data_IF_671059065617
#
_entry.id   IF_671059065617
#
_cell.length_a   1.000
_cell.length_b   1.000
_cell.length_c   1.000
_cell.angle_alpha   90.00
_cell.angle_beta   90.00
_cell.angle_gamma   90.00
#
_symmetry.space_group_name_H-M   'P 1'
#
loop_
_entity.id
_entity.type
_entity.pdbx_description
1 polymer ?
#
# COMPACT_ATOMS: atom_id res chain seq x y z
N UNK A 1 7.38 -26.60 17.58
CA UNK A 1 7.96 -26.40 16.27
C UNK A 1 6.78 -26.62 15.52
N UNK A 2 5.18 -25.80 15.14
CA UNK A 2 4.06 -26.36 14.58
C UNK A 2 3.87 -24.86 13.81
N UNK A 3 5.01 -24.48 12.40
CA UNK A 3 5.01 -23.44 11.47
C UNK A 3 5.04 -24.04 9.66
N UNK A 4 4.94 -24.84 10.00
CA UNK A 4 5.37 -25.27 8.34
C UNK A 4 3.83 -25.05 7.64
N UNK A 5 4.20 -24.48 6.81
CA UNK A 5 3.41 -23.63 5.52
C UNK A 5 3.40 -24.55 4.14
N UNK A 6 2.96 -25.18 3.79
CA UNK A 6 2.62 -25.82 2.76
C UNK A 6 2.15 -25.33 1.63
N UNK A 7 2.79 -24.57 0.45
CA UNK A 7 2.84 -23.63 -0.54
C UNK A 7 2.18 -24.73 -1.87
N UNK A 8 1.08 -24.46 -2.77
CA UNK A 8 0.93 -25.47 -3.73
C UNK A 8 1.34 -24.54 -5.09
N UNK A 9 2.09 -25.39 -6.19
CA UNK A 9 2.77 -24.67 -7.60
C UNK A 9 2.01 -25.75 -8.38
N UNK A 10 1.21 -24.90 -9.45
CA UNK A 10 0.51 -26.14 -10.98
C UNK A 10 1.05 -24.87 -11.59
N UNK A 11 1.54 -25.42 -12.73
CA UNK A 11 1.32 -24.50 -13.99
C UNK A 11 2.63 -23.20 -13.86
N UNK A 12 3.36 -23.22 -13.13
CA UNK A 12 3.49 -22.02 -13.15
C UNK A 12 3.32 -20.79 -11.80
N UNK A 13 2.15 -21.35 -10.94
CA UNK A 13 1.28 -20.31 -10.75
C UNK A 13 1.11 -20.87 -9.18
N UNK A 14 0.84 -19.99 -7.73
CA UNK A 14 0.56 -20.39 -6.37
C UNK A 14 -0.66 -20.78 -5.83
N UNK A 15 -0.93 -21.58 -5.81
CA UNK A 15 -2.44 -22.27 -5.57
C UNK A 15 -2.98 -22.10 -3.92
N UNK A 16 -3.61 -20.54 -3.74
CA UNK A 16 -3.89 -21.20 -2.48
C UNK A 16 -5.02 -20.14 -2.09
N UNK A 17 -5.85 -19.79 -1.18
CA UNK A 17 -6.96 -18.94 -0.41
C UNK A 17 -6.87 -17.55 -0.26
N UNK A 18 -5.50 -17.16 -0.23
CA UNK A 18 -5.33 -15.87 0.41
C UNK A 18 -5.35 -14.57 -1.01
N UNK A 19 -5.86 -13.81 -0.55
CA UNK A 19 -5.94 -12.39 -1.34
C UNK A 19 -4.60 -12.43 -2.29
N UNK A 20 -4.76 -12.30 -3.04
CA UNK A 20 -3.51 -12.01 -4.35
C UNK A 20 -3.80 -10.45 -4.74
N UNK A 21 -4.42 -9.55 -4.10
CA UNK A 21 -4.45 -8.27 -4.46
C UNK A 21 -4.53 -7.06 -3.33
N UNK A 22 -3.85 -6.60 -2.97
CA UNK A 22 -3.72 -5.75 -2.10
C UNK A 22 -3.61 -4.26 -2.14
N UNK A 23 -3.96 -3.29 -1.29
CA UNK A 23 -3.25 -1.75 -1.50
C UNK A 23 -3.17 -1.89 -0.35
N UNK A 24 -1.93 -1.00 0.47
CA UNK A 24 -1.27 -0.76 2.10
C UNK A 24 -0.57 0.44 1.58
N UNK A 25 -0.71 1.21 2.91
CA UNK A 25 -0.33 2.38 2.56
C UNK A 25 0.54 2.81 4.25
N UNK A 26 1.52 3.28 4.08
CA UNK A 26 2.97 3.29 4.90
C UNK A 26 2.43 5.12 5.69
N UNK A 27 2.54 5.04 6.61
CA UNK A 27 2.04 6.12 8.25
C UNK A 27 3.48 6.14 8.87
N UNK A 28 3.85 7.14 9.22
CA UNK A 28 4.88 8.33 10.06
C UNK A 28 3.99 8.43 11.65
N UNK A 29 3.55 7.41 12.60
CA UNK A 29 3.35 7.50 13.94
C UNK A 29 4.19 9.02 14.07
N UNK A 30 5.14 9.21 14.00
CA UNK A 30 5.88 10.57 14.88
C UNK A 30 6.25 11.52 13.48
N UNK A 31 5.28 11.98 12.58
CA UNK A 31 5.37 12.93 11.49
C UNK A 31 5.11 14.17 12.43
N UNK A 32 5.22 15.12 11.58
CA UNK A 32 5.21 16.49 12.45
C UNK A 32 3.83 16.94 12.39
N UNK A 33 2.82 16.50 11.70
CA UNK A 33 1.22 16.61 11.66
C UNK A 33 0.75 15.47 11.75
N UNK A 34 0.18 14.94 12.65
CA UNK A 34 -0.21 13.74 13.13
C UNK A 34 -1.47 13.40 11.83
N UNK A 35 -2.05 14.28 11.34
CA UNK A 35 -2.73 14.27 10.49
C UNK A 35 -2.40 14.20 9.28
N UNK A 36 -1.61 14.63 8.99
CA UNK A 36 -0.88 14.53 7.48
C UNK A 36 0.53 13.27 7.59
N UNK A 37 0.25 12.12 7.65
CA UNK A 37 1.06 10.97 8.37
C UNK A 37 1.25 10.33 7.35
N UNK A 38 0.28 9.71 6.51
CA UNK A 38 0.69 8.73 5.45
C UNK A 38 1.84 9.34 3.87
N UNK A 39 2.92 8.53 4.31
CA UNK A 39 4.17 8.71 3.01
C UNK A 39 3.84 7.57 1.76
N UNK A 40 3.35 6.94 1.97
CA UNK A 40 2.99 5.97 0.71
C UNK A 40 2.34 4.92 0.51
N UNK A 41 1.75 5.12 -0.64
CA UNK A 41 0.71 4.55 -0.83
C UNK A 41 1.19 3.26 -1.70
N UNK A 42 0.74 2.01 -1.82
CA UNK A 42 1.58 1.12 -2.78
C UNK A 42 0.65 -0.22 -3.03
N UNK A 43 0.64 -0.91 -4.02
CA UNK A 43 -0.44 -1.75 -4.08
C UNK A 43 0.92 -3.66 -4.81
N UNK A 44 0.11 -4.47 -4.38
CA UNK A 44 1.22 -5.99 -4.44
C UNK A 44 -0.26 -6.89 -4.71
N UNK A 45 0.45 -7.92 -5.15
CA UNK A 45 -0.13 -9.04 -5.69
C UNK A 45 0.82 -10.36 -4.48
N UNK A 46 1.41 -9.77 -3.82
CA UNK A 46 2.25 -10.99 -2.65
C UNK A 46 1.70 -10.18 -1.60
N UNK A 47 1.66 -10.86 -0.04
CA UNK A 47 1.74 -10.84 0.67
C UNK A 47 2.36 -9.38 1.42
N UNK A 48 1.73 -8.31 1.89
CA UNK A 48 2.08 -6.70 2.18
C UNK A 48 3.37 -6.97 3.21
N UNK A 49 3.89 -7.94 4.18
CA UNK A 49 5.00 -8.12 4.88
C UNK A 49 6.23 -8.34 3.76
N UNK A 50 5.97 -9.03 2.81
CA UNK A 50 7.48 -9.54 1.99
C UNK A 50 7.51 -8.20 0.94
N UNK A 51 6.48 -7.63 0.36
CA UNK A 51 6.71 -6.32 -0.37
C UNK A 51 7.24 -5.21 0.51
N UNK A 52 7.03 -5.16 2.01
CA UNK A 52 7.32 -4.20 2.79
C UNK A 52 9.00 -4.36 2.83
N UNK A 53 9.50 -5.90 3.61
CA UNK A 53 10.55 -6.29 2.98
C UNK A 53 11.34 -5.50 2.01
N UNK A 54 10.81 -5.97 0.89
CA UNK A 54 11.20 -5.66 -0.13
C UNK A 54 11.80 -4.36 -0.41
N UNK A 55 11.23 -3.17 -0.41
CA UNK A 55 11.31 -2.00 0.09
C UNK A 55 12.48 -1.28 0.72
N UNK A 56 12.45 -2.45 2.29
CA UNK A 56 13.52 -1.76 2.83
C UNK A 56 14.83 -2.14 2.19
N UNK A 57 14.78 -3.52 2.07
CA UNK A 57 16.16 -4.43 2.07
C UNK A 57 16.79 -4.46 0.52
N UNK A 58 15.65 -4.44 -0.16
CA UNK A 58 16.19 -4.66 -2.06
C UNK A 58 16.69 -4.14 -2.25
N UNK A 59 18.41 -4.19 -3.08
CA UNK A 59 19.16 -3.38 -3.89
C UNK A 59 18.63 -2.89 -5.16
N UNK A 60 17.76 -3.52 -5.83
CA UNK A 60 17.14 -3.63 -7.20
C UNK A 60 16.10 -1.95 -6.68
N UNK A 61 16.01 -0.98 -7.63
CA UNK A 61 15.69 0.07 -7.46
C UNK A 61 14.38 0.72 -7.83
N UNK A 62 13.86 -0.63 -7.80
CA UNK A 62 12.14 -0.47 -7.98
C UNK A 62 11.82 -0.99 -7.09
N UNK A 63 12.65 -2.10 -6.58
CA UNK A 63 11.80 -3.19 -5.27
C UNK A 63 12.12 -2.50 -3.94
N UNK A 64 13.44 -1.91 -3.62
CA UNK A 64 13.88 -1.26 -2.50
C UNK A 64 13.72 0.53 -2.88
N UNK A 65 12.50 1.03 -3.92
CA UNK A 65 12.21 2.52 -4.08
C UNK A 65 12.01 3.45 -2.63
N UNK A 66 11.40 2.75 -1.37
CA UNK A 66 10.98 3.65 -0.46
C UNK A 66 12.54 3.99 0.75
N UNK A 67 13.54 2.57 0.97
CA UNK A 67 14.63 2.72 1.72
C UNK A 67 15.64 3.82 0.67
N UNK A 68 15.30 4.00 -0.69
CA UNK A 68 16.28 5.10 -1.87
C UNK A 68 15.40 6.44 -2.12
N UNK A 69 13.84 6.52 -1.41
CA UNK A 69 13.49 7.63 -1.60
C UNK A 69 13.21 8.56 -0.40
N UNK A 70 13.20 7.56 0.79
CA UNK A 70 13.07 8.05 1.78
C UNK A 70 14.27 7.06 2.72
N UNK A 71 15.87 7.61 2.75
CA UNK A 71 16.66 7.04 3.06
C UNK A 71 16.33 6.79 4.49
N UNK A 72 15.61 7.48 6.03
CA UNK A 72 15.22 7.16 7.15
C UNK A 72 14.05 6.08 7.51
N UNK A 73 13.68 5.82 6.43
CA UNK A 73 12.40 4.84 6.58
C UNK A 73 12.88 3.16 7.11
N UNK A 74 14.73 3.26 7.59
CA UNK A 74 14.77 2.34 7.52
C UNK A 74 15.58 1.86 9.15
N UNK A 75 15.33 3.48 9.44
CA UNK A 75 15.53 3.53 10.93
C UNK A 75 14.25 4.35 11.60
N UNK A 76 13.17 4.86 11.12
CA UNK A 76 11.79 5.27 11.88
C UNK A 76 10.76 4.86 12.32
N UNK A 77 10.22 4.63 12.87
CA UNK A 77 8.91 3.95 12.95
C UNK A 77 8.04 4.48 11.85
N UNK A 78 7.45 2.92 11.47
CA UNK A 78 6.77 3.53 10.32
C UNK A 78 5.33 2.20 10.90
N UNK A 79 4.38 2.61 10.64
CA UNK A 79 3.19 1.51 10.18
C UNK A 79 2.75 1.27 9.00
N UNK A 80 2.37 -0.01 8.61
CA UNK A 80 1.77 -0.54 7.29
C UNK A 80 0.73 -1.20 7.30
N UNK A 81 -0.35 -0.35 7.15
CA UNK A 81 -1.86 -1.16 6.89
C UNK A 81 -1.99 -1.30 5.49
N UNK A 82 -2.83 -2.66 5.70
CA UNK A 82 -2.84 -3.45 4.28
C UNK A 82 -4.32 -4.00 4.38
N UNK A 83 -4.62 -3.88 3.41
CA UNK A 83 -6.47 -4.16 2.64
C UNK A 83 -6.21 -4.50 1.90
N UNK A 84 -6.54 -5.89 1.79
CA UNK A 84 -7.53 -7.09 0.71
C UNK A 84 -8.17 -6.38 -0.31
N UNK A 85 -7.57 -6.58 -1.61
CA UNK A 85 -9.00 -5.67 -2.58
C UNK A 85 -9.41 -6.78 -3.40
N UNK A 86 -10.83 -6.42 -3.07
CA UNK A 86 -11.49 -7.52 -3.81
C UNK A 86 -11.37 -7.74 -5.17
N UNK A 87 -11.50 -9.11 -5.44
CA UNK A 87 -11.19 -9.33 -6.89
C UNK A 87 -12.12 -8.70 -8.20
N UNK A 88 -13.14 -8.11 -7.70
CA UNK A 88 -13.97 -7.57 -8.89
C UNK A 88 -13.32 -6.04 -8.99
N UNK A 89 -12.29 -5.96 -8.33
CA UNK A 89 -11.78 -4.48 -8.50
C UNK A 89 -10.12 -4.51 -8.93
N UNK A 90 -9.75 -3.53 -9.55
CA UNK A 90 -9.26 -3.29 -10.28
C UNK A 90 -7.91 -2.75 -9.88
N UNK A 91 -6.79 -3.09 -9.24
CA UNK A 91 -6.03 -3.28 -7.97
C UNK A 91 -5.10 -1.29 -8.08
N UNK A 92 -4.88 -1.07 -9.78
CA UNK A 92 -4.05 -0.32 -9.88
C UNK A 92 -5.25 1.29 -9.56
N UNK A 93 -6.53 0.77 -10.42
CA UNK A 93 -7.64 1.94 -10.18
C UNK A 93 -7.95 2.61 -8.74
N UNK A 94 -7.79 1.21 -7.55
CA UNK A 94 -8.32 1.38 -6.62
C UNK A 94 -6.97 2.22 -5.87
N UNK A 95 -5.68 1.74 -6.11
CA UNK A 95 -4.78 3.01 -5.60
C UNK A 95 -4.88 4.43 -5.95
N UNK A 96 -5.00 4.41 -7.10
CA UNK A 96 -5.05 6.16 -7.68
C UNK A 96 -6.49 6.56 -7.42
N UNK A 97 -7.44 5.85 -7.03
CA UNK A 97 -8.61 6.69 -5.98
C UNK A 97 -8.20 6.69 -4.66
N UNK A 98 -7.40 6.03 -3.77
CA UNK A 98 -6.85 6.09 -2.45
C UNK A 98 -6.23 7.08 -2.76
N UNK A 99 -5.08 7.19 -3.67
CA UNK A 99 -4.07 8.35 -3.44
C UNK A 99 -5.23 9.78 -3.39
N UNK A 100 -6.17 9.86 -3.65
CA UNK A 100 -6.62 11.05 -4.32
C UNK A 100 -7.49 11.46 -3.35
N UNK A 101 -8.22 9.91 -2.58
CA UNK A 101 -9.44 10.39 -1.59
C UNK A 101 -8.05 10.76 0.19
N UNK A 102 -6.96 10.39 0.10
CA UNK A 102 -6.18 10.19 1.10
C UNK A 102 -5.47 11.89 0.83
N UNK A 103 -5.04 12.37 -0.25
CA UNK A 103 -5.27 13.61 -0.27
C UNK A 103 -6.22 14.85 0.03
N UNK A 104 -7.48 14.52 -0.22
CA UNK A 104 -8.92 15.46 -0.05
C UNK A 104 -9.00 15.26 1.37
N UNK A 105 -8.70 14.16 2.22
CA UNK A 105 -8.88 14.09 3.63
C UNK A 105 -7.68 15.04 4.28
N UNK A 106 -6.29 15.18 3.86
CA UNK A 106 -5.36 15.91 4.02
C UNK A 106 -4.61 14.85 4.62
N UNK A 107 -4.97 13.74 4.22
CA UNK A 107 -3.50 12.60 5.23
C UNK A 107 -2.48 12.33 4.66
N UNK A 108 -2.15 12.80 3.21
CA UNK A 108 -0.86 12.73 2.96
C UNK A 108 0.29 13.38 3.66
N UNK A 109 1.22 12.70 3.82
CA UNK A 109 2.49 13.46 4.15
C UNK A 109 3.20 15.14 3.31
N UNK A 110 3.90 15.93 3.66
CA UNK A 110 4.13 16.95 2.19
C UNK A 110 5.62 15.81 2.04
N UNK A 111 5.80 14.93 2.36
CA UNK A 111 6.98 14.25 1.58
C UNK A 111 6.63 12.80 0.70
N UNK A 112 5.26 12.94 0.81
CA UNK A 112 4.41 11.48 0.38
C UNK A 112 5.30 11.35 -1.41
N UNK A 113 5.50 10.33 -1.38
CA UNK A 113 5.80 9.21 -2.66
C UNK A 113 5.05 8.89 -2.98
N UNK A 114 5.35 9.42 -4.81
CA UNK A 114 3.81 8.56 -5.21
C UNK A 114 3.78 9.40 -6.82
N UNK A 115 3.01 8.48 -7.77
CA UNK A 115 2.29 8.87 -8.50
C UNK A 115 2.08 10.83 -8.24
N UNK A 116 2.02 11.46 -9.17
CA UNK A 116 1.62 13.36 -8.98
C UNK A 116 0.12 12.88 -8.91
N UNK A 117 -0.42 13.80 -8.23
CA UNK A 117 -1.33 14.39 -7.99
C UNK A 117 -2.14 15.02 -9.36
N UNK A 118 -2.09 14.80 -10.25
CA UNK A 118 -2.80 15.10 -11.41
C UNK A 118 -4.08 14.44 -12.20
N UNK A 119 -4.95 15.78 -12.46
CA UNK A 119 -6.80 15.23 -12.84
C UNK A 119 -7.43 14.83 -11.59
N UNK A 120 -8.70 14.25 -12.31
CA UNK A 120 -9.69 13.64 -11.04
C UNK A 120 -9.60 12.40 -11.17
N UNK A 121 -9.25 11.46 -10.31
CA UNK A 121 -9.72 10.02 -10.36
C UNK A 121 -11.13 9.69 -10.65
N UNK A 122 -11.16 9.18 -11.90
CA UNK A 122 -12.08 8.89 -12.26
C UNK A 122 -12.09 7.11 -11.37
N UNK A 123 -12.94 6.89 -10.96
CA UNK A 123 -13.02 5.60 -9.90
C UNK A 123 -14.45 5.07 -10.54
N UNK A 124 -14.71 4.18 -10.64
CA UNK A 124 -16.14 3.43 -10.54
C UNK A 124 -16.52 3.09 -8.89
N UNK A 125 -18.21 3.21 -9.04
CA UNK A 125 -19.06 3.51 -7.62
C UNK A 125 -18.23 2.04 -6.95
N UNK A 126 -18.16 1.50 -7.30
CA UNK A 126 -17.57 0.31 -6.38
C UNK A 126 -16.04 0.67 -5.67
N UNK A 127 -15.47 1.27 -6.37
CA UNK A 127 -13.66 1.50 -5.94
C UNK A 127 -13.86 2.85 -5.01
N UNK A 128 -14.85 4.06 -5.38
CA UNK A 128 -15.19 4.81 -4.67
C UNK A 128 -15.55 4.67 -3.32
N UNK A 129 -16.88 3.12 -2.70
CA UNK A 129 -16.76 2.63 -2.08
C UNK A 129 -16.26 2.05 -1.13
N UNK A 130 -15.04 1.19 -1.65
CA UNK A 130 -14.24 0.55 -0.75
C UNK A 130 -13.24 1.77 -0.56
N UNK A 131 -12.48 2.40 -1.56
CA UNK A 131 -11.78 3.48 -1.16
C UNK A 131 -12.23 4.53 0.53
N UNK A 132 -13.92 4.94 0.43
CA UNK A 132 -14.12 5.54 1.57
C UNK A 132 -13.83 5.11 3.03
N UNK A 133 -14.19 3.11 2.81
CA UNK A 133 -14.24 2.09 3.59
C UNK A 133 -12.58 2.67 4.24
N UNK A 134 -11.56 1.96 3.58
CA UNK A 134 -10.43 2.36 3.43
C UNK A 134 -9.73 3.55 3.97
N UNK A 135 -10.00 4.95 3.69
CA UNK A 135 -9.96 6.04 4.46
C UNK A 135 -10.52 6.11 5.44
N UNK A 136 -11.57 5.74 6.12
CA UNK A 136 -12.46 5.46 7.57
C UNK A 136 -11.43 4.70 8.20
N UNK A 137 -10.47 3.86 7.78
CA UNK A 137 -10.34 2.77 8.63
C UNK A 137 -9.25 3.43 9.14
N UNK A 138 -8.17 4.51 8.69
CA UNK A 138 -6.96 5.37 8.53
C UNK A 138 -7.36 6.63 9.69
N UNK A 139 -8.73 6.87 9.95
CA UNK A 139 -9.12 8.03 10.75
C UNK A 139 -8.62 7.49 12.18
#
# INVERSE_FOLDING_TARGET
MDGTQVWHVRDGELLGDRPDSWVYVWRLPDAADPRANVLYVGTTGMPPALRSWLHLHSKDKELGRLAKRFPKIAVEAADIYAFPVPQALERMEVKHALVHALADAGLLAPEYVGPPLEGTAHASEAVASYVLEVVAALE
#
